data_IF_738531164464
#
_entry.id   IF_738531164464
#
_cell.length_a   1.000
_cell.length_b   1.000
_cell.length_c   1.000
_cell.angle_alpha   90.00
_cell.angle_beta   90.00
_cell.angle_gamma   90.00
#
_symmetry.space_group_name_H-M   'P 1'
#
loop_
_entity.id
_entity.type
_entity.pdbx_description
1 polymer ?
#
# COMPACT_ATOMS: atom_id res chain seq x y z
N UNK A 1 -26.16 41.87 2.84
CA UNK A 1 -25.78 40.45 1.61
C UNK A 1 -24.62 40.00 1.88
N UNK A 2 -23.47 40.25 2.69
CA UNK A 2 -22.26 40.10 3.01
C UNK A 2 -21.86 39.15 4.40
N UNK A 3 -22.68 38.49 4.72
CA UNK A 3 -22.44 37.79 6.06
C UNK A 3 -22.78 36.36 6.26
N UNK A 4 -23.05 35.81 5.36
CA UNK A 4 -23.34 34.24 4.75
C UNK A 4 -22.11 33.69 3.90
N UNK A 5 -21.36 34.38 4.11
CA UNK A 5 -19.91 33.40 3.53
C UNK A 5 -19.28 33.01 4.05
N UNK A 6 -18.64 33.53 5.27
CA UNK A 6 -17.42 32.99 5.88
C UNK A 6 -17.30 32.31 6.90
N UNK A 7 -18.55 31.38 7.34
CA UNK A 7 -18.94 30.59 8.37
C UNK A 7 -18.43 29.28 7.77
N UNK A 8 -18.57 28.93 6.67
CA UNK A 8 -18.09 27.50 5.80
C UNK A 8 -16.87 27.42 5.76
N UNK A 9 -15.45 28.09 6.42
CA UNK A 9 -14.10 27.43 5.57
C UNK A 9 -13.66 26.83 7.07
N UNK A 10 -14.16 26.77 8.26
CA UNK A 10 -13.46 26.12 9.30
C UNK A 10 -13.21 24.26 9.35
N UNK A 11 -13.62 24.16 8.04
CA UNK A 11 -13.21 22.34 7.99
C UNK A 11 -11.74 22.09 7.70
N UNK A 12 -11.15 22.07 8.62
CA UNK A 12 -9.71 21.55 9.20
C UNK A 12 -10.08 20.63 8.06
N UNK A 13 -8.82 20.50 7.01
CA UNK A 13 -8.63 19.42 6.02
C UNK A 13 -7.60 18.66 6.82
N UNK A 14 -8.70 17.36 7.13
CA UNK A 14 -7.77 15.83 8.08
C UNK A 14 -7.39 15.18 7.24
N UNK A 15 -7.80 15.52 6.00
CA UNK A 15 -7.18 14.38 4.94
C UNK A 15 -6.09 15.22 3.71
N UNK A 16 -5.43 14.04 3.48
CA UNK A 16 -3.94 14.16 2.58
C UNK A 16 -4.37 14.60 1.42
N UNK A 17 -4.54 15.65 0.31
CA UNK A 17 -4.76 16.26 -0.97
C UNK A 17 -4.52 14.88 -1.84
N UNK A 18 -3.88 14.07 -1.98
CA UNK A 18 -3.72 12.84 -2.44
C UNK A 18 -3.74 11.44 -1.99
N UNK A 19 -3.73 10.50 -2.99
CA UNK A 19 -3.62 9.15 -2.08
C UNK A 19 -2.43 8.49 -1.89
N UNK A 20 -2.55 7.97 -0.69
CA UNK A 20 -1.21 7.70 0.18
C UNK A 20 -1.45 5.94 -0.19
N UNK A 21 -1.13 4.89 -0.83
CA UNK A 21 -1.58 3.82 -0.92
C UNK A 21 -1.16 2.80 0.00
N UNK A 22 0.56 3.28 0.85
CA UNK A 22 1.14 2.66 1.39
C UNK A 22 0.40 2.61 2.86
N UNK A 23 -0.56 3.48 3.33
CA UNK A 23 -1.29 3.48 4.68
C UNK A 23 -2.10 2.08 4.83
N UNK A 24 -2.52 1.23 3.61
CA UNK A 24 -2.85 -0.29 4.24
C UNK A 24 -1.82 -1.29 3.95
N UNK A 25 -0.55 -0.99 3.91
CA UNK A 25 0.83 -1.67 5.00
C UNK A 25 0.62 -1.28 6.22
N UNK A 26 0.24 -0.40 6.52
CA UNK A 26 0.55 0.56 7.89
C UNK A 26 -0.46 0.25 9.11
N UNK A 27 -1.57 -0.15 8.41
CA UNK A 27 -3.37 -0.32 9.39
C UNK A 27 -3.18 -1.82 9.75
N UNK A 28 -2.84 -2.07 10.82
CA UNK A 28 -2.84 -3.71 11.70
C UNK A 28 -4.43 -3.78 12.37
N UNK A 29 -4.78 -4.79 12.02
CA UNK A 29 -6.51 -5.44 12.44
C UNK A 29 -5.95 -6.34 13.30
N UNK A 30 -4.62 -7.04 13.56
CA UNK A 30 -4.47 -8.01 15.18
C UNK A 30 -4.65 -9.29 14.09
N UNK A 31 -4.54 -9.39 12.38
CA UNK A 31 -4.57 -10.99 11.94
C UNK A 31 -3.59 -11.43 11.60
N UNK A 32 -3.13 -12.93 11.43
CA UNK A 32 -2.23 -13.26 11.17
C UNK A 32 -1.63 -12.68 9.46
N UNK A 33 -2.63 -12.48 8.92
CA UNK A 33 -2.27 -11.67 7.29
C UNK A 33 -2.53 -10.22 7.41
N UNK A 34 -2.81 -9.80 8.36
CA UNK A 34 -2.00 -8.21 8.71
C UNK A 34 -1.05 -8.05 8.72
N UNK A 35 -0.23 -6.44 8.02
CA UNK A 35 0.65 -5.73 8.50
C UNK A 35 1.08 -5.88 9.80
N UNK A 36 2.60 -6.03 10.15
CA UNK A 36 3.01 -5.89 10.97
C UNK A 36 2.59 -4.57 11.78
N UNK A 37 2.45 -4.74 13.58
CA UNK A 37 1.86 -3.71 14.00
C UNK A 37 3.57 -2.75 14.46
N UNK A 38 3.49 -1.66 14.38
CA UNK A 38 4.71 -0.87 14.02
C UNK A 38 4.43 0.76 14.78
N UNK A 39 5.18 1.44 15.15
CA UNK A 39 4.91 2.73 15.83
C UNK A 39 5.52 3.89 14.61
N UNK A 40 5.23 4.39 14.61
CA UNK A 40 5.28 5.74 12.96
C UNK A 40 5.98 6.86 13.99
N UNK A 41 7.18 7.52 13.41
CA UNK A 41 7.67 9.06 13.69
C UNK A 41 7.27 9.59 12.39
N UNK A 42 6.67 10.58 13.00
CA UNK A 42 6.33 12.06 12.07
C UNK A 42 7.20 12.84 10.96
N UNK A 43 8.51 12.68 11.20
CA UNK A 43 9.75 13.20 10.46
C UNK A 43 9.71 11.63 9.66
N UNK A 44 9.37 10.80 9.76
CA UNK A 44 10.07 9.60 9.00
C UNK A 44 8.87 9.03 8.54
N UNK A 45 7.99 9.60 8.65
CA UNK A 45 6.68 8.49 8.20
C UNK A 45 6.65 7.76 6.74
N UNK A 46 7.47 8.72 5.81
CA UNK A 46 7.38 8.31 4.27
C UNK A 46 8.41 7.09 4.45
N UNK A 47 9.47 6.79 4.84
CA UNK A 47 10.54 6.10 4.35
C UNK A 47 9.79 4.78 5.51
N UNK A 48 9.40 5.02 6.58
CA UNK A 48 8.67 3.89 7.47
C UNK A 48 7.04 3.37 6.83
N UNK A 49 7.04 3.99 6.35
CA UNK A 49 6.16 3.63 5.65
C UNK A 49 5.81 2.47 3.94
N UNK A 50 7.49 2.85 3.03
CA UNK A 50 7.69 2.12 2.49
C UNK A 50 8.36 0.72 3.12
N UNK A 51 9.13 0.62 4.38
CA UNK A 51 9.91 -0.52 4.70
C UNK A 51 8.85 -1.16 5.37
N UNK A 52 7.73 -0.58 5.64
CA UNK A 52 6.11 -1.51 5.75
C UNK A 52 5.82 -2.05 4.63
N UNK A 53 5.39 -1.76 3.67
CA UNK A 53 5.09 -2.06 2.61
C UNK A 53 5.84 -3.32 2.03
N UNK A 54 7.45 -2.94 2.10
CA UNK A 54 8.38 -4.16 1.89
C UNK A 54 8.55 -5.35 3.18
N UNK A 55 8.21 -5.27 4.15
CA UNK A 55 8.06 -5.72 5.03
C UNK A 55 6.78 -6.62 4.93
N UNK A 56 6.03 -6.26 5.08
CA UNK A 56 4.57 -7.06 4.84
C UNK A 56 4.54 -8.05 3.48
N UNK A 57 5.23 -6.97 2.32
CA UNK A 57 4.93 -7.85 1.04
C UNK A 57 6.20 -9.61 0.91
N UNK A 58 7.00 -9.19 1.54
CA UNK A 58 8.56 -10.01 2.12
C UNK A 58 8.04 -11.19 2.59
N UNK A 59 7.05 -10.86 3.34
CA UNK A 59 6.45 -12.05 5.15
C UNK A 59 5.52 -12.78 4.83
N UNK A 60 4.96 -12.64 3.13
CA UNK A 60 4.20 -13.34 2.73
C UNK A 60 2.82 -12.61 2.20
N UNK A 61 3.29 -11.58 2.32
CA UNK A 61 1.86 -10.34 1.28
C UNK A 61 2.03 -10.74 0.17
N UNK A 62 3.12 -10.92 -0.77
CA UNK A 62 2.95 -11.64 -2.10
C UNK A 62 4.31 -13.02 -2.24
N UNK A 63 3.60 -13.59 -2.79
CA UNK A 63 4.57 -14.76 -3.46
C UNK A 63 4.45 -14.93 -4.88
N UNK A 64 6.12 -15.41 -5.64
CA UNK A 64 5.49 -15.76 -6.86
C UNK A 64 6.25 -17.63 -7.20
N UNK A 65 5.02 -18.32 -7.50
CA UNK A 65 5.78 -19.35 -7.77
C UNK A 65 6.07 -19.73 -8.96
N UNK A 66 7.36 -20.11 -9.35
CA UNK A 66 8.37 -19.98 -11.03
C UNK A 66 7.78 -21.41 -11.43
N UNK A 67 7.79 -22.56 -10.63
CA UNK A 67 7.21 -23.59 -11.49
C UNK A 67 5.67 -23.92 -11.81
N UNK A 68 4.88 -22.96 -11.22
CA UNK A 68 3.58 -23.51 -11.48
C UNK A 68 3.11 -21.78 -12.22
N UNK A 69 4.05 -20.89 -12.35
CA UNK A 69 4.28 -19.58 -13.35
C UNK A 69 2.86 -18.93 -12.64
N UNK A 70 2.75 -18.49 -11.11
CA UNK A 70 1.50 -18.49 -10.62
C UNK A 70 1.86 -17.19 -9.18
N UNK A 71 1.04 -16.11 -9.57
CA UNK A 71 1.64 -15.06 -7.96
C UNK A 71 0.15 -14.84 -7.02
N UNK A 72 0.88 -15.31 -5.84
CA UNK A 72 0.01 -15.47 -4.57
C UNK A 72 0.09 -13.80 -3.73
N UNK A 73 -1.12 -13.29 -3.98
CA UNK A 73 -1.47 -12.20 -3.14
C UNK A 73 -2.09 -12.32 -1.89
N UNK A 74 -1.82 -11.25 -1.21
CA UNK A 74 -2.80 -10.89 0.25
C UNK A 74 -4.14 -10.21 -0.65
N UNK A 75 -5.00 -10.56 0.19
CA UNK A 75 -6.59 -9.99 0.00
C UNK A 75 -6.45 -8.30 0.52
N UNK A 76 -5.55 -7.80 1.13
CA UNK A 76 -5.12 -6.59 0.87
C UNK A 76 -5.21 -5.48 -0.77
N UNK A 77 -4.03 -6.32 -1.03
CA UNK A 77 -4.08 -5.64 -2.80
C UNK A 77 -4.77 -6.14 -3.60
N UNK A 78 -6.32 -6.95 -3.29
CA UNK A 78 -7.12 -6.93 -3.73
C UNK A 78 -8.60 -6.16 -3.40
N UNK A 79 -8.46 -6.32 -1.56
CA UNK A 79 -9.57 -5.44 -1.21
C UNK A 79 -9.24 -3.38 -1.98
N UNK A 80 -8.02 -3.01 -1.97
CA UNK A 80 -7.90 -1.93 -1.86
C UNK A 80 -7.23 -1.24 -3.28
N UNK A 81 -7.38 -2.69 -4.19
CA UNK A 81 -6.62 -2.26 -5.22
C UNK A 81 -6.60 -1.63 -6.02
N UNK A 82 -7.93 -0.14 -6.41
CA UNK A 82 -7.74 0.57 -7.05
C UNK A 82 -7.31 2.00 -6.51
N UNK A 83 -6.36 1.77 -5.39
CA UNK A 83 -5.35 2.83 -4.70
C UNK A 83 -3.93 2.27 -5.04
N UNK A 84 -3.86 1.10 -5.93
CA UNK A 84 -2.44 0.77 -6.40
C UNK A 84 -2.39 0.92 -7.93
N UNK A 85 -3.48 0.65 -8.77
CA UNK A 85 -3.75 1.21 -9.82
C UNK A 85 -5.14 0.39 -10.66
N UNK A 86 -5.16 0.95 -11.94
CA UNK A 86 -6.63 1.03 -12.64
C UNK A 86 -6.73 -0.60 -12.87
N UNK A 87 -5.92 -1.64 -12.85
CA UNK A 87 -6.30 -3.11 -13.30
C UNK A 87 -5.44 -3.70 -12.85
N UNK A 88 -5.48 -5.17 -12.50
CA UNK A 88 -4.61 -6.26 -11.24
C UNK A 88 -3.12 -6.45 -11.97
N UNK A 89 -3.01 -6.07 -13.09
CA UNK A 89 -1.32 -5.97 -13.65
C UNK A 89 -0.57 -4.31 -13.25
N UNK A 90 -1.20 -3.19 -12.95
CA UNK A 90 -0.92 -1.73 -12.68
C UNK A 90 -0.32 -2.30 -11.30
N UNK A 91 -1.89 -3.03 -10.60
CA UNK A 91 -1.77 -3.62 -8.86
C UNK A 91 -0.10 -4.40 -8.30
N UNK A 92 -0.05 -5.08 -9.13
CA UNK A 92 1.24 -6.22 -9.24
C UNK A 92 2.59 -5.46 -9.44
N UNK A 93 2.34 -4.69 -10.31
CA UNK A 93 3.74 -4.06 -10.84
C UNK A 93 4.07 -2.72 -9.85
N UNK A 94 3.49 -2.23 -9.41
CA UNK A 94 3.35 -1.19 -7.66
C UNK A 94 3.77 -1.63 -6.87
N UNK A 95 3.09 -2.92 -6.58
CA UNK A 95 3.75 -3.98 -5.43
C UNK A 95 5.06 -4.38 -5.63
N UNK A 96 5.51 -4.45 -7.27
CA UNK A 96 7.03 -5.03 -7.28
C UNK A 96 8.12 -3.90 -7.11
N UNK A 97 7.38 -2.64 -6.60
CA UNK A 97 8.64 -1.63 -6.29
C UNK A 97 9.26 -1.83 -5.03
N UNK A 98 8.36 -2.91 -4.18
CA UNK A 98 8.65 -2.52 -2.79
C UNK A 98 9.41 -4.29 -2.15
N UNK A 99 9.57 -4.83 -3.39
CA UNK A 99 10.36 -5.80 -3.18
C UNK A 99 11.73 -6.00 -3.50
N UNK A 100 12.24 -7.15 -2.78
CA UNK A 100 13.66 -7.34 -3.38
C UNK A 100 14.04 -7.53 -4.79
N UNK A 101 14.97 -6.73 -5.26
CA UNK A 101 15.51 -6.94 -6.61
C UNK A 101 15.40 -8.29 -7.48
N UNK A 102 15.13 -9.31 -6.92
CA UNK A 102 15.52 -11.00 -7.31
C UNK A 102 13.90 -11.13 -7.51
N UNK A 103 12.65 -10.93 -6.43
CA UNK A 103 11.60 -11.34 -6.36
C UNK A 103 10.67 -10.08 -6.80
N UNK A 104 11.37 -8.83 -7.02
CA UNK A 104 10.52 -8.13 -8.35
C UNK A 104 10.40 -8.49 -9.47
N UNK A 105 12.34 -9.25 -9.89
CA UNK A 105 12.09 -9.68 -11.59
C UNK A 105 11.48 -10.54 -12.01
N UNK A 106 11.39 -11.77 -10.71
CA UNK A 106 10.57 -12.93 -10.85
C UNK A 106 9.01 -12.74 -11.08
N UNK A 107 8.81 -11.46 -10.26
CA UNK A 107 7.18 -10.84 -10.70
C UNK A 107 6.92 -10.50 -11.81
N UNK A 108 7.93 -9.67 -12.52
CA UNK A 108 7.42 -8.79 -13.64
C UNK A 108 7.97 -9.69 -14.91
N UNK A 109 8.88 -11.14 -14.56
CA UNK A 109 8.63 -11.80 -15.77
C UNK A 109 7.48 -13.05 -15.92
N UNK A 110 6.42 -12.70 -15.31
CA UNK A 110 5.53 -13.78 -14.79
C UNK A 110 4.43 -12.90 -15.74
N UNK A 111 4.29 -11.06 -15.49
CA UNK A 111 3.22 -10.20 -15.83
C UNK A 111 3.82 -10.34 -17.18
#
# INVERSE_FOLDING_TARGET
MLLCGMLLTMAHQVALPYLEPLVHFALVSGTRSAPALRCYSPGNIDQELIESAGNFLHTGGLFVDLIANVAYTSKILKWYGVDFGKNEMEVLKHAANYLDASESQALLDLL
#
